data_IF_727667667951
#
_entry.id   IF_727667667951
#
_cell.length_a   1.000
_cell.length_b   1.000
_cell.length_c   1.000
_cell.angle_alpha   90.00
_cell.angle_beta   90.00
_cell.angle_gamma   90.00
#
_symmetry.space_group_name_H-M   'P 1'
#
loop_
_entity.id
_entity.type
_entity.pdbx_description
1 polymer ?
#
# COMPACT_ATOMS: atom_id res chain seq x y z
N UNK A 1 30.10 6.96 19.48
CA UNK A 1 28.92 6.57 18.32
C UNK A 1 30.22 5.43 17.54
N UNK A 2 30.13 4.21 17.97
CA UNK A 2 31.47 3.82 17.31
C UNK A 2 30.64 3.53 15.27
N UNK A 3 31.38 4.04 14.28
CA UNK A 3 31.29 3.48 12.92
C UNK A 3 31.81 2.64 12.92
N UNK A 4 30.61 1.68 12.55
CA UNK A 4 31.10 -0.07 11.74
C UNK A 4 32.16 0.13 10.44
N UNK A 5 33.03 -0.89 10.76
CA UNK A 5 33.74 -0.68 9.20
C UNK A 5 32.82 -0.92 8.37
N UNK A 6 31.81 -1.83 8.21
CA UNK A 6 30.87 -2.04 7.23
C UNK A 6 29.53 -1.30 7.12
N UNK A 7 29.93 0.11 7.81
CA UNK A 7 28.66 1.62 7.30
C UNK A 7 28.81 1.80 6.17
N UNK A 8 29.64 1.56 5.42
CA UNK A 8 29.28 1.99 3.91
C UNK A 8 28.28 1.21 3.14
N UNK A 9 28.18 -0.04 3.54
CA UNK A 9 26.80 -0.72 2.90
C UNK A 9 25.52 0.17 2.74
N UNK A 10 25.22 1.32 3.72
CA UNK A 10 24.09 1.74 3.82
C UNK A 10 24.33 3.36 2.50
N UNK A 11 25.05 3.34 2.24
CA UNK A 11 25.43 4.24 0.93
C UNK A 11 25.10 3.98 -0.32
N UNK A 12 24.75 2.34 -0.74
CA UNK A 12 23.90 2.22 -1.32
C UNK A 12 22.24 2.08 -1.33
N UNK A 13 21.77 2.54 -0.53
CA UNK A 13 20.29 2.47 -0.33
C UNK A 13 20.15 3.77 -1.31
N UNK A 14 19.24 3.16 -2.09
CA UNK A 14 18.52 4.75 -2.76
C UNK A 14 17.48 5.01 -2.50
N UNK A 15 17.87 6.45 -2.30
CA UNK A 15 16.20 7.69 -2.32
C UNK A 15 15.44 7.92 -3.06
N UNK A 16 14.35 7.88 -2.90
CA UNK A 16 13.74 7.98 -4.22
C UNK A 16 12.27 8.45 -3.72
N UNK A 17 12.34 9.75 -3.19
CA UNK A 17 11.31 10.62 -2.65
C UNK A 17 10.26 11.17 -3.93
N UNK A 18 9.00 10.96 -4.00
CA UNK A 18 8.21 11.20 -4.80
C UNK A 18 7.67 12.66 -4.70
N UNK A 19 7.66 13.11 -6.23
CA UNK A 19 7.62 14.98 -6.76
C UNK A 19 6.77 15.68 -5.41
N UNK A 20 7.50 16.83 -5.19
CA UNK A 20 6.84 17.43 -4.18
C UNK A 20 4.81 18.53 -4.74
N UNK A 21 4.34 18.48 -3.64
CA UNK A 21 2.85 18.75 -4.13
C UNK A 21 2.44 17.79 -5.20
N UNK A 22 2.84 17.41 -5.43
CA UNK A 22 1.69 15.74 -6.09
C UNK A 22 0.83 14.65 -5.47
N UNK A 23 -0.03 14.15 -5.97
CA UNK A 23 -1.08 13.15 -5.40
C UNK A 23 -0.08 11.88 -5.53
N UNK A 24 0.44 11.04 -4.49
CA UNK A 24 0.52 9.26 -4.58
C UNK A 24 -0.54 9.14 -4.43
N UNK A 25 -0.46 8.12 -5.34
CA UNK A 25 -1.50 6.62 -5.27
C UNK A 25 -0.75 5.38 -5.16
N UNK A 26 -1.24 4.77 -3.69
CA UNK A 26 -0.25 3.53 -3.86
C UNK A 26 -1.50 2.23 -4.10
N UNK A 27 -1.43 1.53 -5.39
CA UNK A 27 -1.82 0.78 -5.12
C UNK A 27 -1.49 -0.86 -4.99
N UNK A 28 -2.33 -1.43 -4.36
CA UNK A 28 -2.52 -3.19 -3.75
C UNK A 28 -3.23 -4.06 -4.84
N UNK A 29 -2.69 -5.13 -5.04
CA UNK A 29 -2.92 -6.38 -5.87
C UNK A 29 -3.06 -7.52 -5.07
N UNK A 30 -4.10 -8.44 -5.94
CA UNK A 30 -3.95 -10.01 -5.36
C UNK A 30 -2.68 -10.58 -6.13
N UNK A 31 -1.93 -11.09 -5.26
CA UNK A 31 -0.70 -11.48 -6.08
C UNK A 31 -1.02 -13.20 -6.41
N UNK A 32 -1.68 -13.50 -7.51
CA UNK A 32 -1.79 -14.92 -7.68
C UNK A 32 -3.75 -15.28 -7.12
N UNK A 33 -4.54 -14.26 -7.07
CA UNK A 33 -5.33 -14.38 -6.39
C UNK A 33 -6.24 -15.23 -7.30
N UNK A 34 -6.37 -15.48 -7.90
CA UNK A 34 -7.23 -16.58 -9.52
C UNK A 34 -7.14 -18.12 -8.48
N UNK A 35 -5.98 -18.22 -8.19
CA UNK A 35 -5.18 -19.41 -7.24
C UNK A 35 -6.21 -19.30 -5.92
N UNK A 36 -5.63 -18.45 -4.79
CA UNK A 36 -6.40 -18.40 -3.69
C UNK A 36 -7.90 -18.30 -3.71
N UNK A 37 -8.77 -17.56 -5.02
CA UNK A 37 -9.98 -17.61 -4.43
C UNK A 37 -10.37 -19.33 -5.08
N UNK A 38 -10.27 -20.18 -5.72
CA UNK A 38 -10.43 -21.07 -6.17
C UNK A 38 -10.00 -22.34 -4.74
N UNK A 39 -9.23 -22.02 -3.99
CA UNK A 39 -8.42 -22.41 -2.80
C UNK A 39 -9.51 -22.84 -1.90
N UNK A 40 -10.11 -20.88 -1.42
CA UNK A 40 -10.76 -20.86 0.05
C UNK A 40 -11.99 -21.09 -0.75
N UNK A 41 -12.44 -21.45 -1.88
CA UNK A 41 -13.97 -21.42 -2.15
C UNK A 41 -14.57 -20.53 -2.54
N UNK A 42 -14.22 -19.48 -3.31
CA UNK A 42 -14.74 -18.14 -2.99
C UNK A 42 -16.30 -18.07 -4.27
N UNK A 43 -17.19 -17.62 -3.41
CA UNK A 43 -18.43 -17.67 -4.90
C UNK A 43 -18.39 -16.66 -6.13
N UNK A 44 -19.15 -17.28 -7.15
CA UNK A 44 -18.58 -16.57 -8.30
C UNK A 44 -20.23 -15.64 -8.86
N UNK A 45 -19.84 -14.35 -8.93
CA UNK A 45 -19.06 -14.09 -9.46
C UNK A 45 -18.23 -12.97 -8.70
N UNK A 46 -18.95 -12.74 -7.60
CA UNK A 46 -18.72 -11.78 -6.56
C UNK A 46 -18.78 -12.40 -4.91
N UNK A 47 -17.91 -12.53 -4.31
CA UNK A 47 -17.89 -13.16 -2.98
C UNK A 47 -17.95 -11.89 -1.70
N UNK A 48 -18.79 -11.80 -1.38
CA UNK A 48 -18.86 -11.08 -0.18
C UNK A 48 -18.48 -10.68 1.17
N UNK A 49 -18.01 -12.04 1.24
CA UNK A 49 -17.28 -12.41 2.27
C UNK A 49 -15.47 -11.48 1.90
N UNK A 50 -14.91 -11.86 1.03
CA UNK A 50 -13.47 -11.62 0.22
C UNK A 50 -13.94 -10.15 0.26
N UNK A 51 -14.66 -9.80 -0.53
CA UNK A 51 -14.94 -7.89 -0.40
C UNK A 51 -14.80 -7.42 0.75
N UNK A 52 -15.65 -7.80 1.83
CA UNK A 52 -16.17 -6.91 3.51
C UNK A 52 -14.75 -7.14 3.64
N UNK A 53 -14.01 -7.90 3.62
CA UNK A 53 -12.58 -8.39 4.12
C UNK A 53 -11.40 -7.49 3.81
N UNK A 54 -11.52 -7.36 2.48
CA UNK A 54 -10.42 -6.42 1.79
C UNK A 54 -10.94 -4.52 2.17
N UNK A 55 -12.51 -4.42 2.38
CA UNK A 55 -12.73 -3.24 2.79
C UNK A 55 -12.43 -2.86 4.48
N UNK A 56 -12.50 -3.72 5.06
CA UNK A 56 -12.07 -3.60 6.57
C UNK A 56 -10.58 -3.25 6.34
N UNK A 57 -9.94 -4.22 5.32
CA UNK A 57 -7.79 -4.07 5.74
C UNK A 57 -8.38 -2.34 5.66
N UNK A 58 -8.97 -2.29 4.37
CA UNK A 58 -8.56 -1.18 3.77
C UNK A 58 -9.14 0.18 4.59
N UNK A 59 -10.05 -0.05 5.82
CA UNK A 59 -10.48 1.01 6.79
C UNK A 59 -9.50 1.38 7.51
N UNK A 60 -8.67 -0.07 7.74
CA UNK A 60 -7.79 -0.49 9.27
C UNK A 60 -6.59 0.74 8.33
N UNK A 61 -6.16 0.32 7.27
CA UNK A 61 -4.85 0.92 6.91
C UNK A 61 -5.30 2.86 6.87
N UNK A 62 -6.52 3.05 6.45
CA UNK A 62 -6.91 4.76 6.45
C UNK A 62 -6.59 5.34 7.83
N UNK A 63 -7.66 4.30 9.03
CA UNK A 63 -7.17 4.60 10.57
C UNK A 63 -6.19 4.88 10.92
N UNK A 64 -5.03 3.96 10.27
CA UNK A 64 -3.34 4.66 10.87
C UNK A 64 -2.73 5.27 9.97
N UNK A 65 -3.38 5.62 8.71
CA UNK A 65 -2.39 6.29 7.76
C UNK A 65 -3.19 7.70 7.60
N UNK A 66 -3.36 8.81 8.43
CA UNK A 66 -4.57 9.81 8.40
C UNK A 66 -4.07 10.85 7.30
N UNK A 67 -2.98 10.64 6.72
CA UNK A 67 -2.74 11.47 5.33
C UNK A 67 -3.01 10.81 3.94
N UNK A 68 -3.83 9.70 4.30
CA UNK A 68 -4.72 8.87 2.97
C UNK A 68 -6.10 9.71 3.04
N UNK A 69 -6.53 10.14 1.73
CA UNK A 69 -7.89 11.06 1.58
C UNK A 69 -9.00 10.15 0.81
N UNK A 70 -8.53 9.08 0.40
CA UNK A 70 -9.56 8.78 -0.50
C UNK A 70 -9.07 7.15 -0.41
N UNK A 71 -9.81 6.04 -0.34
CA UNK A 71 -9.24 4.82 -0.98
C UNK A 71 -10.52 4.19 -1.77
N UNK A 72 -10.11 3.41 -2.69
CA UNK A 72 -10.92 2.69 -3.84
C UNK A 72 -10.60 1.11 -4.22
N UNK A 73 -11.54 0.57 -3.99
CA UNK A 73 -11.06 -1.10 -3.93
C UNK A 73 -12.23 -1.69 -4.66
N UNK A 74 -11.78 -2.48 -5.73
CA UNK A 74 -12.70 -3.36 -6.51
C UNK A 74 -11.86 -4.72 -7.15
N UNK A 75 -12.41 -5.57 -6.74
CA UNK A 75 -12.29 -7.30 -7.16
C UNK A 75 -11.00 -7.56 -5.66
N UNK A 76 -9.85 -7.54 -5.91
CA UNK A 76 -9.08 -7.78 -5.36
C UNK A 76 -7.73 -6.77 -5.42
N UNK A 77 -8.02 -5.52 -6.07
CA UNK A 77 -7.48 -4.76 -5.44
C UNK A 77 -7.28 -3.58 -4.75
N UNK A 78 -6.84 -2.19 -4.08
CA UNK A 78 -7.21 -1.40 -3.50
C UNK A 78 -6.24 -0.84 -4.10
N UNK A 79 -6.67 0.70 -4.18
CA UNK A 79 -5.60 2.36 -4.19
C UNK A 79 -6.12 3.24 -3.06
N UNK A 80 -4.79 3.35 -2.97
CA UNK A 80 -4.79 4.81 -1.55
C UNK A 80 -4.46 6.01 -2.23
N UNK A 81 -4.90 7.68 -2.43
CA UNK A 81 -4.51 8.46 -2.47
C UNK A 81 -4.53 9.45 -1.27
N UNK A 82 -2.99 9.67 -1.12
CA UNK A 82 -2.37 10.69 -0.08
C UNK A 82 -2.41 12.00 -0.57
N UNK A 83 -2.77 12.87 0.33
CA UNK A 83 -2.50 14.23 0.49
C UNK A 83 -1.58 14.58 -0.60
N UNK A 84 -1.74 15.76 -1.42
CA UNK A 84 -0.69 16.26 -2.29
C UNK A 84 0.92 17.02 -1.49
N UNK A 85 0.10 17.35 -0.37
CA UNK A 85 0.88 18.04 0.38
C UNK A 85 1.94 17.25 1.64
N UNK A 86 1.79 15.49 1.34
CA UNK A 86 1.88 14.77 2.92
C UNK A 86 3.67 14.63 2.40
N UNK A 87 4.23 14.61 4.11
CA UNK A 87 5.60 14.73 3.96
C UNK A 87 5.99 13.40 4.86
N UNK A 88 5.10 12.60 4.72
CA UNK A 88 5.44 11.49 5.64
C UNK A 88 6.23 10.04 4.73
N UNK A 89 6.96 10.19 5.70
CA UNK A 89 8.32 8.86 4.99
C UNK A 89 9.24 9.53 4.17
N UNK A 90 8.82 11.51 4.57
CA UNK A 90 9.94 12.12 3.46
C UNK A 90 9.87 11.99 1.73
N UNK A 91 8.29 11.40 1.85
CA UNK A 91 7.91 10.82 0.60
C UNK A 91 8.20 9.93 -0.53
N UNK A 92 9.13 9.08 0.06
CA UNK A 92 9.82 7.90 -0.20
C UNK A 92 9.35 6.80 -0.87
N UNK A 93 9.22 6.38 -1.83
CA UNK A 93 8.63 5.14 -2.96
C UNK A 93 8.78 3.94 -2.28
N UNK A 94 10.47 4.12 -1.87
CA UNK A 94 10.83 2.27 -1.68
C UNK A 94 11.50 2.18 -0.44
#
# INVERSE_FOLDING_TARGET
MAKSIYEYVRNFEIMDPCLPSTWIVVRLDGQGFHKFTAKHNFIKPNDTRGLSLSVRAAERVMQQQKEIVLAYGQSDEFSFVFKKCTEVFNRRAR
#
